data_IF_861131962892
#
_entry.id   IF_861131962892
#
_cell.length_a   1.000
_cell.length_b   1.000
_cell.length_c   1.000
_cell.angle_alpha   90.00
_cell.angle_beta   90.00
_cell.angle_gamma   90.00
#
_symmetry.space_group_name_H-M   'P 1'
#
loop_
_entity.id
_entity.type
_entity.pdbx_description
1 polymer ?
#
# COMPACT_ATOMS: atom_id res chain seq x y z
N UNK A 1 -9.30 0.81 18.24
CA UNK A 1 -9.17 1.87 19.14
C UNK A 1 -7.50 2.34 19.26
N UNK A 2 -7.27 3.48 19.90
CA UNK A 2 -5.67 3.91 20.06
C UNK A 2 -5.20 4.12 21.75
N UNK A 3 -4.67 3.51 21.63
CA UNK A 3 -3.71 3.05 23.20
C UNK A 3 -2.49 3.63 23.39
N UNK A 4 -2.09 4.61 24.72
CA UNK A 4 -0.56 5.31 24.42
C UNK A 4 -0.20 5.51 25.47
N UNK A 5 0.96 4.45 26.20
CA UNK A 5 1.52 4.78 27.08
C UNK A 5 2.95 5.58 27.32
N UNK A 6 3.74 5.07 27.87
CA UNK A 6 5.44 6.14 27.80
C UNK A 6 6.18 5.33 27.18
N UNK A 7 6.29 3.65 26.61
CA UNK A 7 6.67 2.23 25.88
C UNK A 7 6.05 2.78 24.61
N UNK A 8 4.81 2.11 24.72
CA UNK A 8 3.85 1.64 23.55
C UNK A 8 2.84 2.44 22.98
N UNK A 9 2.80 2.11 21.46
CA UNK A 9 1.08 2.85 21.03
C UNK A 9 0.64 1.54 20.48
N UNK A 10 -0.98 1.41 21.11
CA UNK A 10 -1.87 0.08 20.37
C UNK A 10 -2.64 0.96 19.46
N UNK A 11 -2.80 0.52 18.24
CA UNK A 11 -3.98 0.57 17.22
C UNK A 11 -4.22 -0.63 17.15
N UNK A 12 -5.84 -0.92 17.51
CA UNK A 12 -6.60 -2.43 17.92
C UNK A 12 -7.50 -2.06 16.72
N UNK A 13 -7.98 -3.19 15.62
CA UNK A 13 -9.37 -2.61 15.23
C UNK A 13 -10.35 -3.26 16.33
N UNK A 14 -11.70 -1.89 15.95
CA UNK A 14 -13.03 -2.18 16.72
C UNK A 14 -13.53 -3.57 17.18
N UNK A 15 -13.51 -4.38 16.23
CA UNK A 15 -13.70 -5.70 16.04
C UNK A 15 -12.71 -6.62 16.47
N UNK A 16 -11.79 -6.45 17.24
CA UNK A 16 -10.37 -7.43 17.88
C UNK A 16 -10.04 -8.03 16.36
N UNK A 17 -10.31 -8.10 15.46
CA UNK A 17 -9.89 -8.60 14.13
C UNK A 17 -7.70 -8.14 14.24
N UNK A 18 -7.72 -7.34 14.33
CA UNK A 18 -5.72 -6.75 14.58
C UNK A 18 -5.81 -5.94 15.14
N UNK A 19 -4.05 -5.67 15.77
CA UNK A 19 -3.47 -5.00 16.48
C UNK A 19 -2.21 -4.73 15.79
N UNK A 20 -1.93 -3.12 15.86
CA UNK A 20 -0.76 -3.20 15.71
C UNK A 20 0.36 -2.16 16.48
N UNK A 21 1.74 -2.48 16.97
CA UNK A 21 2.15 -1.98 18.55
C UNK A 21 3.52 -1.12 17.80
N UNK A 22 3.71 -0.04 18.16
CA UNK A 22 4.80 0.87 17.78
C UNK A 22 5.38 1.14 19.21
N UNK A 23 6.79 0.51 19.02
CA UNK A 23 7.20 1.60 20.31
C UNK A 23 7.55 3.09 20.21
N UNK A 24 7.78 3.70 21.74
CA UNK A 24 7.10 5.19 21.26
C UNK A 24 8.84 5.74 21.60
N UNK A 25 9.76 5.29 21.70
CA UNK A 25 11.16 5.57 21.87
C UNK A 25 11.77 5.40 20.03
N UNK A 26 11.70 4.64 19.47
CA UNK A 26 12.08 3.99 17.81
C UNK A 26 11.72 5.10 17.07
N UNK A 27 12.82 5.32 15.88
CA UNK A 27 12.69 5.49 14.97
C UNK A 27 11.91 4.47 13.24
N UNK A 28 10.94 3.54 13.58
CA UNK A 28 10.24 2.59 12.84
C UNK A 28 9.07 2.83 13.05
N UNK A 29 8.37 1.81 11.87
CA UNK A 29 7.07 1.37 11.75
C UNK A 29 6.57 0.73 12.85
N UNK A 30 5.30 -0.16 12.71
CA UNK A 30 4.79 -1.04 13.73
C UNK A 30 6.08 -2.23 13.80
N UNK A 31 6.31 -1.99 15.08
CA UNK A 31 7.39 -3.24 16.07
C UNK A 31 6.32 -4.72 15.88
N UNK A 32 5.06 -4.99 15.67
CA UNK A 32 4.82 -5.88 15.94
C UNK A 32 3.28 -5.76 14.60
N UNK A 33 2.65 -6.70 14.44
CA UNK A 33 1.30 -6.73 13.29
C UNK A 33 0.60 -8.00 14.17
N UNK A 34 -0.29 -8.16 14.52
CA UNK A 34 -1.33 -9.64 14.96
C UNK A 34 -2.65 -9.10 13.88
N UNK A 35 -2.74 -10.86 13.47
CA UNK A 35 -3.82 -10.94 13.39
C UNK A 35 -4.40 -11.99 13.96
N UNK A 36 -5.88 -11.75 14.41
CA UNK A 36 -6.34 -12.93 15.40
C UNK A 36 -5.44 -13.15 16.20
N UNK A 37 -5.05 -12.33 17.31
CA UNK A 37 -4.40 -13.45 17.94
C UNK A 37 -2.84 -13.89 17.43
N UNK A 38 -2.25 -13.81 16.50
CA UNK A 38 -1.00 -14.30 15.85
C UNK A 38 -0.26 -13.16 15.11
N UNK A 39 1.00 -13.79 15.51
CA UNK A 39 1.94 -12.53 14.89
C UNK A 39 2.09 -12.91 13.49
N UNK A 40 2.30 -11.71 12.27
CA UNK A 40 1.77 -11.64 11.16
C UNK A 40 3.59 -11.11 10.77
N UNK A 41 3.94 -10.06 11.51
CA UNK A 41 5.11 -8.93 11.08
C UNK A 41 5.32 -9.09 12.51
N UNK A 42 7.05 -8.39 12.57
CA UNK A 42 8.20 -7.90 13.50
C UNK A 42 8.66 -7.13 12.84
N UNK A 43 9.11 -6.13 13.38
CA UNK A 43 10.44 -5.59 13.44
C UNK A 43 10.01 -4.80 11.91
N UNK A 44 10.02 -3.17 12.01
CA UNK A 44 10.23 -2.59 10.66
C UNK A 44 11.75 -1.45 10.44
N UNK A 45 12.54 -2.06 10.68
CA UNK A 45 13.98 -1.44 10.56
C UNK A 45 13.92 0.03 9.74
N UNK A 46 14.63 0.86 10.16
CA UNK A 46 15.52 1.61 9.33
C UNK A 46 16.46 1.80 9.93
N UNK A 47 18.04 1.53 8.86
CA UNK A 47 19.06 1.62 8.99
C UNK A 47 19.93 2.56 7.73
N UNK A 48 21.35 3.53 8.12
CA UNK A 48 22.06 3.62 7.18
C UNK A 48 23.73 3.35 7.68
N UNK A 49 23.90 2.27 6.73
CA UNK A 49 24.80 1.82 6.89
C UNK A 49 25.03 1.03 8.11
N UNK A 50 25.82 0.56 9.32
CA UNK A 50 25.70 -0.06 10.39
C UNK A 50 24.97 0.66 11.34
N UNK A 51 24.41 1.72 11.21
CA UNK A 51 23.74 2.62 12.07
C UNK A 51 22.13 2.33 11.89
N UNK A 52 21.77 1.80 13.20
CA UNK A 52 19.65 1.11 13.06
C UNK A 52 19.22 2.23 13.84
N UNK A 53 17.79 2.16 13.63
CA UNK A 53 16.94 3.08 14.31
C UNK A 53 16.78 3.13 15.75
N UNK A 54 17.58 2.21 16.65
CA UNK A 54 17.85 1.79 18.24
C UNK A 54 18.77 2.76 18.74
N UNK A 55 19.62 3.09 17.63
CA UNK A 55 21.11 4.49 18.05
C UNK A 55 20.15 6.41 17.80
N UNK A 56 18.44 5.94 17.33
CA UNK A 56 18.32 7.44 16.72
C UNK A 56 17.36 7.94 18.27
N UNK A 57 17.66 9.07 18.29
CA UNK A 57 17.04 9.78 19.46
C UNK A 57 15.32 10.49 18.58
N UNK A 58 14.60 9.41 19.45
CA UNK A 58 12.89 9.88 18.49
C UNK A 58 13.05 11.36 19.52
N UNK A 59 11.92 11.61 18.73
CA UNK A 59 10.95 12.73 19.36
C UNK A 59 9.42 11.89 20.14
N UNK A 60 8.95 12.33 20.99
CA UNK A 60 7.38 12.12 21.44
C UNK A 60 6.77 11.60 19.87
N UNK A 61 6.25 10.30 19.80
CA UNK A 61 5.06 9.96 18.71
C UNK A 61 4.03 10.78 19.13
N UNK A 62 3.38 10.82 18.02
CA UNK A 62 1.80 11.25 18.22
C UNK A 62 0.99 10.15 17.42
N UNK A 63 -0.06 9.76 18.30
CA UNK A 63 -0.67 9.02 17.63
C UNK A 63 -2.25 9.49 17.92
N UNK A 64 -3.38 9.53 16.44
CA UNK A 64 -4.42 10.52 16.42
C UNK A 64 -5.14 9.75 15.59
N UNK A 65 -6.47 10.00 15.76
CA UNK A 65 -7.74 9.78 14.56
C UNK A 65 -7.63 10.83 13.40
N UNK A 66 -7.72 10.38 12.34
CA UNK A 66 -8.02 11.36 10.72
C UNK A 66 -8.65 10.77 9.60
N UNK A 67 -9.80 11.57 9.54
CA UNK A 67 -10.41 10.75 8.45
C UNK A 67 -11.17 9.21 8.44
N UNK A 68 -11.02 8.77 9.59
CA UNK A 68 -11.81 7.63 9.69
C UNK A 68 -10.36 6.49 9.61
N UNK A 69 -9.57 6.82 9.68
CA UNK A 69 -8.22 6.24 9.65
C UNK A 69 -7.57 6.50 11.10
N UNK A 70 -7.00 5.55 11.69
CA UNK A 70 -5.76 5.60 12.93
C UNK A 70 -4.66 6.21 12.09
N UNK A 71 -3.67 7.08 12.54
CA UNK A 71 -2.36 8.00 12.46
C UNK A 71 -1.52 7.73 13.44
N UNK A 72 0.22 7.32 13.13
CA UNK A 72 0.81 7.04 13.90
C UNK A 72 2.19 8.02 13.41
N UNK A 73 2.14 8.90 13.94
CA UNK A 73 3.34 9.76 13.21
C UNK A 73 4.64 9.92 14.92
N UNK A 74 6.01 9.37 13.58
CA UNK A 74 7.32 9.69 14.88
C UNK A 74 8.04 10.50 13.85
N UNK A 75 9.06 11.26 14.75
CA UNK A 75 9.74 11.77 13.83
C UNK A 75 11.27 11.90 14.41
N UNK A 76 12.55 12.31 14.13
CA UNK A 76 13.85 12.25 15.04
C UNK A 76 15.20 12.28 14.76
N UNK A 77 16.06 12.11 14.72
CA UNK A 77 17.72 11.96 14.13
C UNK A 77 18.12 11.45 14.74
N UNK A 78 18.97 10.76 13.83
CA UNK A 78 20.71 10.09 14.22
C UNK A 78 21.28 11.14 14.60
N UNK A 79 22.21 10.36 15.62
CA UNK A 79 23.15 11.41 16.75
C UNK A 79 24.05 11.26 16.26
N UNK A 80 24.91 11.14 14.56
CA UNK A 80 26.17 11.37 14.29
C UNK A 80 26.50 11.98 13.13
N UNK A 81 27.41 13.10 13.36
CA UNK A 81 27.83 13.59 12.36
C UNK A 81 27.23 14.86 12.17
N UNK A 82 26.62 15.25 11.15
CA UNK A 82 24.91 16.42 10.06
C UNK A 82 24.03 14.93 10.38
N UNK A 83 23.28 15.81 11.65
CA UNK A 83 22.13 14.42 12.18
C UNK A 83 21.44 14.49 10.49
N UNK A 84 20.61 13.14 10.23
CA UNK A 84 19.78 13.14 9.40
C UNK A 84 18.40 12.95 9.93
N UNK A 85 17.54 13.62 9.77
CA UNK A 85 15.93 13.78 10.04
C UNK A 85 15.65 12.98 9.79
N UNK A 86 14.97 12.27 10.10
CA UNK A 86 13.61 11.33 10.07
C UNK A 86 12.35 11.67 10.60
N UNK A 87 10.71 11.78 9.24
CA UNK A 87 9.96 11.59 9.53
C UNK A 87 9.34 10.68 9.57
N UNK A 88 8.46 9.68 10.02
CA UNK A 88 7.55 8.46 9.18
C UNK A 88 6.24 8.88 10.00
N UNK A 89 5.03 8.20 9.38
CA UNK A 89 3.66 8.23 9.13
C UNK A 89 3.41 6.94 8.83
N UNK A 90 2.89 6.83 9.47
CA UNK A 90 1.53 5.16 9.61
C UNK A 90 0.37 5.44 9.38
N UNK A 91 -0.02 5.14 8.43
CA UNK A 91 -1.94 5.46 8.36
C UNK A 91 -2.34 3.85 8.31
N UNK A 92 -3.06 3.76 8.94
CA UNK A 92 -3.89 2.04 9.38
C UNK A 92 -5.55 2.26 8.55
N UNK A 93 -5.81 1.57 8.03
CA UNK A 93 -7.38 1.37 7.25
C UNK A 93 -7.80 0.25 6.83
N UNK A 94 -8.57 -0.41 7.45
CA UNK A 94 -9.13 -1.70 6.91
C UNK A 94 -8.37 -2.90 7.47
N UNK A 95 -7.79 -3.54 6.62
CA UNK A 95 -6.55 -4.60 6.85
C UNK A 95 -5.22 -4.13 6.51
N UNK A 96 -4.84 -3.21 5.72
CA UNK A 96 -3.60 -2.40 5.67
C UNK A 96 -2.69 -1.17 6.57
N UNK A 97 -2.00 -1.31 6.57
CA UNK A 97 -1.10 -0.33 6.94
C UNK A 97 0.01 0.81 5.73
N UNK A 98 -0.75 1.93 5.11
CA UNK A 98 0.67 2.72 4.37
C UNK A 98 0.98 3.12 5.87
N UNK A 99 2.82 3.61 5.00
CA UNK A 99 3.56 3.74 5.55
C UNK A 99 4.29 5.46 4.79
N UNK A 100 4.67 6.12 5.46
CA UNK A 100 5.64 7.12 4.53
C UNK A 100 6.37 7.43 5.38
N UNK A 101 7.68 7.82 5.06
CA UNK A 101 9.19 8.19 5.36
C UNK A 101 9.62 9.09 4.78
N UNK A 102 9.68 10.06 5.20
CA UNK A 102 10.63 11.24 4.98
C UNK A 102 11.88 11.77 5.89
N UNK A 103 12.86 11.89 4.22
CA UNK A 103 14.18 11.78 5.26
C UNK A 103 14.90 13.04 4.93
N UNK A 104 15.16 13.83 5.75
CA UNK A 104 15.92 15.09 5.52
C UNK A 104 17.78 14.53 5.24
N UNK A 105 17.89 14.73 3.89
CA UNK A 105 19.03 14.75 3.33
C UNK A 105 20.37 15.75 3.74
N UNK A 106 21.35 15.54 4.73
CA UNK A 106 22.37 16.83 4.87
C UNK A 106 23.47 16.44 3.80
N UNK A 107 23.90 18.09 3.93
CA UNK A 107 25.04 18.19 2.45
C UNK A 107 25.93 17.45 3.33
N UNK A 108 27.17 16.76 2.21
CA UNK A 108 28.30 15.95 2.31
C UNK A 108 28.02 15.10 3.59
N UNK A 109 26.68 14.53 3.18
CA UNK A 109 26.61 13.13 4.36
C UNK A 109 26.78 11.83 3.00
N UNK A 110 27.69 11.32 3.44
CA UNK A 110 27.69 10.06 2.76
C UNK A 110 27.35 8.75 3.35
N UNK A 111 26.70 7.83 2.21
CA UNK A 111 26.74 6.43 2.51
C UNK A 111 27.61 5.56 2.12
N UNK A 112 28.08 4.71 3.42
CA UNK A 112 28.98 3.60 2.70
C UNK A 112 28.83 2.80 2.07
N UNK A 113 27.77 1.91 2.48
CA UNK A 113 26.76 0.89 1.80
C UNK A 113 25.60 0.59 1.65
N UNK A 114 24.99 1.10 2.79
CA UNK A 114 23.53 0.30 2.53
C UNK A 114 22.26 1.90 3.14
N UNK A 115 21.22 1.92 2.88
CA UNK A 115 20.46 2.33 3.13
C UNK A 115 18.72 1.70 3.02
N UNK A 116 18.75 1.04 4.44
CA UNK A 116 17.41 0.14 4.39
C UNK A 116 16.38 0.88 5.06
N UNK A 117 14.73 0.24 4.86
CA UNK A 117 13.80 1.32 5.10
C UNK A 117 12.59 0.04 5.05
N UNK A 118 11.62 -0.15 5.50
CA UNK A 118 10.26 -0.84 5.70
C UNK A 118 10.91 -2.53 5.23
N UNK A 119 11.61 -2.72 5.54
CA UNK A 119 12.06 -4.85 6.06
C UNK A 119 11.15 -5.28 7.16
N UNK A 120 10.78 -6.18 6.68
CA UNK A 120 10.24 -6.97 8.01
C UNK A 120 10.77 -8.32 8.04
N UNK A 121 10.21 -8.74 9.34
CA UNK A 121 10.64 -10.16 9.66
C UNK A 121 9.12 -10.88 10.27
N UNK A 122 9.41 -12.20 9.17
CA UNK A 122 7.78 -12.46 9.40
C UNK A 122 7.95 -13.96 10.40
N UNK A 123 7.59 -14.13 11.35
CA UNK A 123 7.33 -15.12 12.42
C UNK A 123 6.76 -16.28 12.06
N UNK A 124 7.70 -17.66 12.07
CA UNK A 124 7.00 -18.79 12.09
C UNK A 124 6.84 -19.41 10.68
N UNK A 125 6.20 -20.31 10.48
CA UNK A 125 6.25 -21.27 8.91
C UNK A 125 5.56 -20.80 8.14
N UNK A 126 6.04 -20.08 6.94
CA UNK A 126 5.64 -20.02 5.60
C UNK A 126 5.53 -21.02 4.46
N UNK A 127 4.42 -20.99 3.36
CA UNK A 127 4.40 -22.10 2.65
C UNK A 127 4.82 -21.56 1.50
N UNK A 128 4.69 -20.12 0.99
CA UNK A 128 4.81 -19.85 -0.40
C UNK A 128 4.90 -18.60 -0.42
N UNK A 129 5.21 -17.86 -1.21
CA UNK A 129 4.91 -16.35 -1.56
C UNK A 129 4.94 -16.18 -2.74
N UNK A 130 3.77 -14.83 -3.65
CA UNK A 130 3.53 -14.59 -4.61
C UNK A 130 4.20 -13.33 -4.36
N UNK A 131 5.27 -13.01 -5.72
CA UNK A 131 5.88 -12.09 -6.08
C UNK A 131 4.83 -11.26 -7.23
N UNK A 132 4.72 -9.96 -7.22
CA UNK A 132 4.25 -9.10 -8.15
C UNK A 132 5.58 -8.42 -8.92
N UNK A 133 5.94 -8.72 -10.19
CA UNK A 133 7.41 -8.23 -10.34
C UNK A 133 7.54 -7.00 -10.67
N UNK A 134 8.91 -6.04 -10.39
CA UNK A 134 9.17 -4.75 -11.08
C UNK A 134 8.26 -3.92 -11.87
N UNK A 135 8.81 -3.00 -12.07
CA UNK A 135 7.40 -2.40 -13.07
C UNK A 135 8.35 -2.18 -14.49
N UNK A 136 9.55 -2.29 -14.67
CA UNK A 136 9.94 -2.84 -15.99
C UNK A 136 9.75 -4.08 -16.19
N UNK A 137 9.81 -5.39 -15.52
CA UNK A 137 9.59 -6.75 -15.26
C UNK A 137 7.93 -6.50 -16.23
N UNK A 138 7.14 -5.89 -15.39
CA UNK A 138 5.82 -5.95 -15.53
C UNK A 138 5.41 -5.59 -17.54
N UNK A 139 6.17 -4.02 -17.19
CA UNK A 139 6.05 -3.69 -19.19
C UNK A 139 6.47 -4.84 -20.28
N UNK A 140 7.65 -5.53 -19.42
CA UNK A 140 7.68 -6.43 -20.76
C UNK A 140 6.83 -7.69 -20.70
N UNK A 141 5.94 -7.73 -20.02
CA UNK A 141 5.14 -9.25 -19.32
C UNK A 141 5.57 -9.99 -19.00
N UNK A 142 5.94 -9.80 -17.45
CA UNK A 142 6.15 -10.63 -16.82
C UNK A 142 5.17 -10.62 -15.74
N UNK A 143 4.44 -11.20 -15.49
CA UNK A 143 2.99 -11.50 -14.56
C UNK A 143 3.58 -12.19 -13.17
N UNK A 144 3.15 -11.92 -11.95
CA UNK A 144 3.16 -12.21 -11.05
C UNK A 144 2.83 -13.65 -11.02
N UNK A 145 3.90 -14.02 -10.26
CA UNK A 145 3.74 -16.11 -9.55
C UNK A 145 3.63 -16.18 -8.04
N UNK A 146 3.40 -17.67 -7.82
CA UNK A 146 3.90 -18.59 -6.69
C UNK A 146 5.01 -18.90 -6.67
N UNK A 147 5.80 -18.85 -5.54
CA UNK A 147 6.74 -19.67 -5.73
C UNK A 147 6.36 -20.46 -4.06
N UNK A 148 7.25 -21.47 -4.14
CA UNK A 148 7.14 -22.42 -2.52
C UNK A 148 8.26 -22.28 -1.73
N UNK A 149 8.30 -21.99 -1.12
CA UNK A 149 9.16 -21.43 0.00
C UNK A 149 10.03 -23.35 0.74
N UNK A 150 11.22 -23.49 0.31
CA UNK A 150 11.68 -24.30 0.93
C UNK A 150 11.86 -24.56 2.53
N UNK A 151 12.04 -26.03 2.95
CA UNK A 151 12.47 -26.43 4.32
C UNK A 151 13.23 -25.76 4.75
N UNK A 152 13.32 -24.73 5.84
CA UNK A 152 14.19 -23.80 6.57
C UNK A 152 15.56 -24.62 7.16
N UNK A 153 16.59 -23.91 6.82
CA UNK A 153 17.50 -24.41 7.17
C UNK A 153 18.25 -24.68 8.61
N UNK A 154 18.63 -26.00 9.42
CA UNK A 154 18.93 -26.07 10.73
C UNK A 154 19.57 -25.17 11.22
N UNK A 155 20.34 -24.23 10.65
CA UNK A 155 21.59 -23.21 10.93
C UNK A 155 21.95 -22.24 10.40
N UNK A 156 21.91 -20.62 10.38
CA UNK A 156 22.01 -19.71 9.40
C UNK A 156 20.84 -19.29 8.76
N UNK A 157 21.07 -18.73 7.44
CA UNK A 157 19.92 -18.13 6.43
C UNK A 157 20.33 -18.52 4.98
N UNK A 158 19.14 -19.05 4.26
CA UNK A 158 19.26 -19.00 2.74
C UNK A 158 18.62 -17.86 2.42
N UNK A 159 19.40 -17.43 1.06
CA UNK A 159 18.46 -16.44 0.15
C UNK A 159 17.29 -16.90 -0.30
N UNK A 160 16.13 -16.74 -0.54
CA UNK A 160 14.89 -17.20 -1.38
C UNK A 160 14.37 -16.44 -2.79
N UNK A 161 15.34 -15.14 -2.42
CA UNK A 161 14.80 -14.29 -3.29
C UNK A 161 15.70 -13.19 -3.27
N UNK A 162 15.97 -12.06 -4.78
CA UNK A 162 16.37 -11.44 -4.51
C UNK A 162 16.14 -10.42 -6.01
N UNK A 163 15.78 -9.01 -5.62
CA UNK A 163 15.45 -8.30 -6.85
C UNK A 163 16.91 -7.20 -7.09
N UNK A 164 16.96 -6.59 -7.82
CA UNK A 164 18.06 -5.14 -7.94
C UNK A 164 17.02 -4.06 -8.38
N UNK A 165 15.48 -4.05 -8.28
CA UNK A 165 14.47 -3.41 -8.10
C UNK A 165 13.54 -4.11 -7.49
N UNK A 166 12.68 -2.98 -6.69
CA UNK A 166 11.88 -3.27 -6.04
C UNK A 166 10.60 -4.38 -6.76
N UNK A 167 10.51 -5.70 -5.90
CA UNK A 167 9.29 -5.93 -6.74
C UNK A 167 8.23 -5.23 -6.19
N UNK A 168 6.62 -4.72 -6.70
CA UNK A 168 5.40 -4.22 -6.29
C UNK A 168 5.29 -4.48 -5.38
N UNK A 169 4.63 -5.73 -5.35
CA UNK A 169 4.14 -6.74 -3.71
C UNK A 169 4.97 -7.67 -4.00
N UNK A 170 5.49 -8.03 -2.77
CA UNK A 170 4.94 -9.52 -1.96
C UNK A 170 4.33 -10.35 -1.08
N UNK A 171 3.74 -11.31 -1.26
CA UNK A 171 2.76 -11.77 -0.54
C UNK A 171 2.98 -13.53 0.28
N UNK A 172 2.94 -13.17 1.61
CA UNK A 172 3.59 -14.47 1.67
C UNK A 172 2.25 -15.05 2.81
N UNK A 173 1.93 -16.48 2.65
CA UNK A 173 1.22 -17.26 3.15
C UNK A 173 1.27 -18.34 3.94
N UNK A 174 0.71 -18.96 5.18
CA UNK A 174 0.80 -19.60 6.11
C UNK A 174 -0.12 -21.31 5.40
N UNK A 175 0.09 -22.02 5.96
CA UNK A 175 -1.20 -23.32 5.72
C UNK A 175 -2.32 -23.02 6.13
N UNK A 176 -2.73 -22.17 7.11
CA UNK A 176 -4.12 -21.81 7.62
C UNK A 176 -5.01 -20.52 7.10
N UNK A 177 -3.83 -20.67 5.93
CA UNK A 177 -4.40 -19.42 4.66
C UNK A 177 -4.31 -18.16 4.83
N UNK A 178 -3.79 -17.54 6.30
CA UNK A 178 -3.40 -16.49 6.56
C UNK A 178 -2.32 -15.99 5.87
N UNK A 179 -2.34 -14.57 5.43
CA UNK A 179 -1.62 -13.95 4.48
C UNK A 179 -1.14 -12.93 4.94
N UNK A 180 0.27 -12.12 4.47
CA UNK A 180 0.89 -11.10 4.75
C UNK A 180 1.35 -10.57 3.36
N UNK A 181 0.81 -9.28 2.79
CA UNK A 181 1.38 -8.60 2.17
C UNK A 181 2.41 -7.57 2.25
N UNK A 182 3.53 -7.20 1.38
CA UNK A 182 4.60 -5.95 1.81
C UNK A 182 4.45 -5.35 0.36
N UNK A 183 4.01 -4.18 0.31
CA UNK A 183 4.27 -3.68 -1.23
C UNK A 183 5.28 -2.36 -1.37
N UNK A 184 5.94 -1.92 -2.22
CA UNK A 184 6.47 -0.50 -2.90
C UNK A 184 5.45 0.19 -2.46
N UNK A 185 4.37 0.70 -2.81
CA UNK A 185 3.76 1.62 -2.62
C UNK A 185 3.92 2.26 -3.93
N UNK A 186 3.64 3.53 -3.73
CA UNK A 186 3.42 4.68 -5.24
C UNK A 186 4.77 5.16 -5.71
N UNK A 187 5.66 5.37 -4.67
CA UNK A 187 6.31 6.18 -5.34
C UNK A 187 7.88 5.77 -6.03
N UNK A 188 7.69 4.89 -7.21
CA UNK A 188 8.35 3.25 -7.45
C UNK A 188 9.72 4.22 -8.23
N UNK A 189 9.68 5.28 -8.43
CA UNK A 189 10.46 6.24 -9.27
C UNK A 189 12.06 6.73 -8.11
N UNK A 190 11.27 6.72 -7.12
CA UNK A 190 12.37 7.10 -5.74
C UNK A 190 12.89 5.67 -5.19
N UNK A 191 12.33 4.30 -5.17
CA UNK A 191 13.26 3.54 -4.80
C UNK A 191 14.07 2.92 -6.01
N UNK A 192 13.47 3.28 -7.37
CA UNK A 192 14.21 2.77 -7.97
C UNK A 192 15.32 3.49 -8.48
N UNK A 193 15.62 5.39 -8.51
CA UNK A 193 16.51 5.66 -8.33
C UNK A 193 17.79 5.57 -7.63
N UNK A 194 17.38 4.53 -6.61
CA UNK A 194 18.95 4.50 -5.68
C UNK A 194 19.80 5.95 -5.05
N UNK A 195 18.72 7.16 -5.18
CA UNK A 195 19.10 8.28 -4.26
C UNK A 195 20.56 8.57 -5.69
N UNK A 196 19.77 8.23 -6.88
CA UNK A 196 21.34 9.01 -8.05
C UNK A 196 22.66 8.20 -7.97
N UNK A 197 22.54 6.80 -6.82
CA UNK A 197 24.01 6.11 -7.18
C UNK A 197 23.69 4.89 -7.80
N UNK A 198 24.57 4.52 -9.33
CA UNK A 198 24.75 3.87 -10.26
C UNK A 198 23.73 3.21 -11.04
N UNK A 199 23.80 2.87 -11.53
CA UNK A 199 22.53 1.66 -12.87
C UNK A 199 22.19 0.90 -12.24
N UNK A 200 22.45 -0.07 -10.67
CA UNK A 200 22.02 -1.24 -10.01
C UNK A 200 21.16 -0.36 -9.51
N UNK A 201 19.72 -0.84 -9.35
CA UNK A 201 18.46 -0.21 -8.11
C UNK A 201 19.05 -1.10 -6.96
N UNK A 202 18.18 -0.50 -5.88
CA UNK A 202 18.57 -0.95 -4.71
C UNK A 202 18.61 -2.17 -4.56
N UNK A 203 18.79 -3.20 -3.16
CA UNK A 203 19.24 -4.27 -3.02
C UNK A 203 17.54 -5.18 -2.07
N UNK A 204 16.96 -5.98 -2.62
CA UNK A 204 15.88 -6.70 -2.24
C UNK A 204 15.94 -7.98 -1.80
N UNK A 205 15.57 -8.03 -0.82
CA UNK A 205 15.88 -9.92 -0.25
C UNK A 205 15.34 -10.78 0.76
N UNK A 206 14.95 -11.75 0.44
CA UNK A 206 13.84 -12.81 0.89
C UNK A 206 14.71 -13.72 1.86
N UNK A 207 15.27 -13.70 3.00
CA UNK A 207 16.01 -14.82 3.48
C UNK A 207 15.36 -15.75 4.30
N UNK A 208 15.19 -16.65 4.28
CA UNK A 208 15.08 -17.82 5.35
C UNK A 208 15.87 -18.15 6.13
N UNK A 209 15.05 -18.01 7.47
CA UNK A 209 15.66 -19.05 8.82
C UNK A 209 14.77 -19.79 9.54
N UNK A 210 15.37 -20.26 10.59
CA UNK A 210 14.98 -21.51 11.33
C UNK A 210 13.51 -20.84 12.19
N UNK A 211 13.15 -19.76 12.50
CA UNK A 211 12.79 -18.91 13.17
C UNK A 211 11.14 -18.08 12.16
N UNK A 212 11.68 -18.30 10.75
CA UNK A 212 10.54 -17.24 9.87
C UNK A 212 10.85 -16.63 8.62
N UNK A 213 10.69 -15.88 8.29
CA UNK A 213 11.45 -15.09 6.94
C UNK A 213 11.72 -13.66 7.58
N UNK A 214 13.04 -13.61 6.92
CA UNK A 214 13.44 -11.52 6.79
C UNK A 214 13.25 -10.85 5.71
N UNK A 215 12.71 -10.27 5.15
CA UNK A 215 12.36 -9.27 3.73
C UNK A 215 13.30 -8.41 4.40
N UNK A 216 14.66 -7.93 3.83
CA UNK A 216 15.66 -6.78 3.66
C UNK A 216 15.27 -5.65 2.30
N UNK A 217 15.19 -4.47 2.43
CA UNK A 217 14.48 -3.28 1.41
C UNK A 217 15.61 -2.04 1.61
N UNK A 218 16.67 -2.12 1.02
CA UNK A 218 17.73 -1.57 0.67
C UNK A 218 17.46 -0.76 -0.63
N UNK A 219 16.99 0.57 -0.71
CA UNK A 219 16.78 1.53 -2.06
C UNK A 219 17.69 1.87 -2.24
N UNK A 220 19.06 2.15 -1.26
CA UNK A 220 20.33 2.43 -2.10
C UNK A 220 21.28 1.36 -1.18
N UNK A 221 21.94 0.79 -2.35
CA UNK A 221 22.80 -0.20 -1.99
C UNK A 221 24.44 0.39 -2.53
N UNK A 222 25.38 1.16 -2.08
CA UNK A 222 26.64 1.07 -3.08
C UNK A 222 27.95 0.22 -2.45
N UNK A 223 28.75 0.37 -3.87
CA UNK A 223 29.99 -0.36 -3.76
C UNK A 223 31.12 0.47 -3.15
N UNK A 224 31.01 1.55 -3.11
CA UNK A 224 31.96 2.87 -3.05
C UNK A 224 31.01 3.70 -1.75
N UNK A 225 31.29 4.77 -1.05
CA UNK A 225 30.34 5.42 -0.58
C UNK A 225 30.02 6.70 -1.23
N UNK A 226 28.72 6.84 -1.38
CA UNK A 226 27.70 7.69 -2.19
C UNK A 226 27.07 9.23 -1.38
N UNK A 227 27.26 10.37 -2.31
CA UNK A 227 27.14 11.06 -1.16
C UNK A 227 25.62 11.50 -2.28
N UNK A 228 24.67 11.12 -1.08
CA UNK A 228 22.83 11.83 -1.81
C UNK A 228 22.81 13.28 -2.36
N UNK A 229 21.67 13.69 -3.07
CA UNK A 229 21.47 15.16 -3.03
C UNK A 229 21.18 15.75 -2.07
N UNK A 230 21.89 16.28 -1.61
CA UNK A 230 21.13 17.25 -0.10
C UNK A 230 19.94 17.75 -0.64
N UNK A 231 18.64 17.15 0.03
CA UNK A 231 17.22 17.48 -0.39
C UNK A 231 16.18 16.34 0.63
N UNK A 232 14.97 17.20 0.90
CA UNK A 232 13.98 15.84 1.30
C UNK A 232 13.83 14.99 0.31
N UNK A 233 14.02 13.89 1.03
CA UNK A 233 13.62 12.23 0.26
C UNK A 233 11.99 11.72 0.78
N UNK A 234 11.05 11.28 0.08
CA UNK A 234 10.20 10.95 0.60
C UNK A 234 9.85 9.60 -0.15
N UNK A 235 9.85 8.34 1.02
CA UNK A 235 9.12 7.23 0.21
C UNK A 235 7.95 7.07 0.72
N UNK A 236 7.45 6.07 0.25
CA UNK A 236 5.76 5.35 0.84
C UNK A 236 6.03 3.52 0.51
N UNK A 237 5.46 2.88 1.70
CA UNK A 237 5.26 1.41 1.28
C UNK A 237 4.12 1.12 2.08
N UNK A 238 3.79 0.07 1.68
CA UNK A 238 2.00 -0.21 2.65
C UNK A 238 2.72 -2.34 3.31
N UNK A 239 1.86 -2.23 4.06
CA UNK A 239 1.80 -3.67 4.57
C UNK A 239 0.31 -3.95 4.50
N UNK A 240 -0.46 -5.31 3.85
CA UNK A 240 -2.14 -6.11 3.86
C UNK A 240 -1.65 -7.04 4.55
N UNK A 241 -3.16 -7.33 5.29
CA UNK A 241 -3.15 -8.75 6.01
C UNK A 241 -4.67 -9.56 5.60
N UNK A 242 -4.50 -10.97 5.53
CA UNK A 242 -5.57 -11.58 5.83
C UNK A 242 -5.67 -12.65 6.73
N UNK A 243 -6.56 -12.80 7.65
CA UNK A 243 -6.57 -14.18 8.82
C UNK A 243 -6.23 -15.05 7.77
N UNK A 244 -6.68 -16.03 9.07
CA UNK A 244 -6.87 -17.47 8.51
C UNK A 244 -8.25 -17.24 7.97
N UNK A 245 -8.55 -18.84 6.95
CA UNK A 245 -9.53 -19.17 6.49
C UNK A 245 -10.34 -19.28 7.59
N UNK A 246 -11.85 -18.51 6.99
CA UNK A 246 -13.02 -18.35 7.90
C UNK A 246 -12.72 -17.80 9.24
N UNK A 247 -11.51 -17.20 9.31
CA UNK A 247 -11.75 -16.04 10.59
C UNK A 247 -12.40 -14.42 10.23
N UNK A 248 -12.07 -14.01 8.72
CA UNK A 248 -12.71 -13.18 7.85
C UNK A 248 -14.54 -13.72 7.66
N UNK A 249 -15.24 -12.95 7.72
CA UNK A 249 -16.82 -13.64 7.49
C UNK A 249 -16.17 -12.49 5.90
N UNK A 250 -15.80 -14.00 4.86
CA UNK A 250 -16.01 -13.19 3.56
C UNK A 250 -17.85 -13.46 3.44
N UNK A 251 -18.56 -12.12 3.57
CA UNK A 251 -19.89 -11.45 3.50
C UNK A 251 -20.45 -11.33 2.06
N UNK A 252 -20.66 -12.37 1.26
CA UNK A 252 -21.76 -12.40 0.09
C UNK A 252 -22.21 -11.40 -0.25
N UNK A 253 -22.24 -10.49 -0.93
CA UNK A 253 -22.91 -9.80 -1.81
C UNK A 253 -24.32 -10.69 -1.91
N UNK A 254 -25.37 -9.97 -1.06
CA UNK A 254 -26.94 -10.04 -1.10
C UNK A 254 -27.95 -9.50 -1.60
N UNK A 255 -28.84 -9.55 -2.72
CA UNK A 255 -29.67 -9.02 -3.34
C UNK A 255 -29.50 -9.11 -4.77
N UNK A 256 -30.40 -8.26 -5.96
CA UNK A 256 -30.06 -7.64 -7.24
C UNK A 256 -29.16 -6.65 -7.77
N UNK A 257 -28.30 -7.07 -8.41
CA UNK A 257 -27.06 -5.85 -8.66
C UNK A 257 -27.55 -5.35 -9.39
N UNK A 258 -27.68 -3.71 -9.14
CA UNK A 258 -28.03 -2.35 -10.48
C UNK A 258 -26.20 -2.21 -10.40
N UNK A 259 -26.06 -2.12 -12.02
CA UNK A 259 -24.71 -1.63 -12.96
C UNK A 259 -24.96 -0.19 -12.38
N UNK A 260 -23.98 0.47 -12.60
CA UNK A 260 -23.57 2.03 -12.46
C UNK A 260 -22.51 2.24 -12.93
N UNK A 261 -22.11 3.16 -14.12
CA UNK A 261 -20.80 3.54 -14.93
C UNK A 261 -20.81 4.99 -14.24
N UNK A 262 -19.87 5.53 -14.83
CA UNK A 262 -20.14 7.02 -14.50
C UNK A 262 -19.87 7.88 -16.25
N UNK A 263 -20.41 8.82 -16.30
CA UNK A 263 -20.40 9.71 -17.33
C UNK A 263 -18.94 10.76 -17.21
N UNK A 264 -18.73 11.34 -17.91
CA UNK A 264 -17.34 12.23 -18.38
C UNK A 264 -17.26 13.19 -17.34
N UNK A 265 -18.22 13.73 -16.16
CA UNK A 265 -18.02 14.54 -15.29
C UNK A 265 -17.53 13.75 -13.51
N UNK A 266 -17.88 12.55 -13.89
CA UNK A 266 -18.40 11.44 -12.77
C UNK A 266 -19.62 11.60 -11.92
N UNK A 267 -20.88 11.78 -12.58
CA UNK A 267 -22.34 11.56 -12.87
C UNK A 267 -22.49 10.31 -12.41
N UNK A 268 -23.18 9.72 -11.82
CA UNK A 268 -23.57 8.47 -12.08
C UNK A 268 -24.81 8.05 -13.49
N UNK A 269 -24.82 6.94 -13.97
CA UNK A 269 -25.45 6.79 -15.02
C UNK A 269 -25.37 4.90 -14.73
N UNK A 270 -26.85 4.88 -14.87
CA UNK A 270 -27.51 3.67 -14.72
C UNK A 270 -27.82 2.73 -16.04
N UNK A 271 -27.31 1.92 -15.81
CA UNK A 271 -27.56 0.77 -17.42
C UNK A 271 -28.68 0.92 -17.79
N UNK A 272 -30.05 1.12 -17.59
CA UNK A 272 -31.42 1.21 -18.15
C UNK A 272 -31.39 2.60 -18.52
N UNK A 273 -30.65 3.53 -18.37
CA UNK A 273 -30.76 5.18 -18.54
C UNK A 273 -31.88 5.48 -17.19
N UNK A 274 -32.42 5.31 -16.66
CA UNK A 274 -33.16 5.66 -15.38
C UNK A 274 -32.69 4.85 -14.33
N UNK A 275 -32.03 6.84 -13.63
CA UNK A 275 -31.47 6.67 -11.96
C UNK A 275 -32.96 6.36 -11.16
N UNK A 276 -33.25 5.76 -10.73
CA UNK A 276 -34.34 5.85 -9.53
C UNK A 276 -34.93 7.22 -9.04
N UNK A 277 -35.16 7.61 -9.19
CA UNK A 277 -35.83 9.01 -7.76
C UNK A 277 -35.20 8.78 -6.77
N UNK A 278 -34.94 9.61 -6.03
CA UNK A 278 -34.19 9.97 -4.44
C UNK A 278 -34.84 9.44 -3.17
N UNK A 279 -35.74 8.46 -3.46
CA UNK A 279 -36.33 8.15 -2.25
C UNK A 279 -36.68 6.24 -1.94
N UNK A 280 -36.10 5.48 -3.15
CA UNK A 280 -36.36 3.62 -3.19
C UNK A 280 -35.08 2.88 -3.64
N UNK A 281 -33.71 3.75 -4.25
CA UNK A 281 -32.85 2.91 -4.64
C UNK A 281 -31.74 2.33 -3.52
N UNK A 282 -32.22 2.36 -2.38
CA UNK A 282 -31.75 0.87 -0.97
C UNK A 282 -32.83 0.66 -0.54
N UNK A 283 -33.36 0.27 -1.36
CA UNK A 283 -34.68 -1.16 -0.26
C UNK A 283 -33.50 -2.14 0.29
N UNK A 284 -33.52 -2.63 1.42
CA UNK A 284 -32.80 -2.95 2.57
C UNK A 284 -32.18 -4.61 2.02
N UNK A 285 -31.87 -4.89 0.15
CA UNK A 285 -31.08 -5.84 -0.22
C UNK A 285 -30.96 -5.81 -1.28
N UNK A 286 -30.52 -4.52 -1.83
CA UNK A 286 -29.64 -4.29 -3.22
C UNK A 286 -28.19 -4.34 -3.07
N UNK A 287 -27.88 -4.76 -4.24
CA UNK A 287 -26.17 -4.26 -4.58
C UNK A 287 -25.74 -3.20 -5.75
N UNK A 288 -25.67 -2.01 -5.27
CA UNK A 288 -25.16 -1.34 -6.15
C UNK A 288 -23.38 -1.82 -6.62
N UNK A 289 -23.69 -1.66 -8.09
CA UNK A 289 -22.20 -2.16 -8.69
C UNK A 289 -22.13 -0.58 -9.21
N UNK A 290 -20.66 -0.40 -8.91
CA UNK A 290 -19.69 0.65 -9.63
C UNK A 290 -19.15 0.67 -10.32
N UNK A 291 -19.27 0.34 -11.92
CA UNK A 291 -18.50 -0.25 -12.76
C UNK A 291 -17.51 1.08 -13.53
N UNK A 292 -15.92 1.40 -12.66
CA UNK A 292 -14.97 2.20 -13.65
C UNK A 292 -14.31 1.39 -14.53
N UNK A 293 -14.03 -0.01 -14.57
CA UNK A 293 -13.78 -0.76 -15.65
C UNK A 293 -13.98 -0.12 -17.06
N UNK A 294 -15.19 -0.46 -17.06
CA UNK A 294 -16.63 -0.42 -18.12
C UNK A 294 -16.24 1.21 -18.87
N UNK A 295 -15.89 2.07 -17.81
CA UNK A 295 -15.45 4.09 -18.11
C UNK A 295 -14.94 4.09 -19.32
N UNK A 296 -15.05 4.79 -20.08
CA UNK A 296 -14.13 5.76 -21.21
C UNK A 296 -13.82 6.88 -20.66
N UNK A 297 -12.16 6.44 -19.88
CA UNK A 297 -11.15 7.91 -19.61
C UNK A 297 -11.03 8.82 -20.55
N UNK A 298 -10.51 10.35 -20.24
CA UNK A 298 -10.26 11.46 -20.88
C UNK A 298 -8.80 11.18 -21.40
N UNK A 299 -8.11 10.72 -21.95
CA UNK A 299 -6.64 10.77 -22.45
C UNK A 299 -5.57 10.92 -20.96
N UNK A 300 -5.73 12.01 -20.74
CA UNK A 300 -4.91 12.71 -19.96
C UNK A 300 -4.78 12.14 -18.23
N UNK A 301 -6.33 11.32 -18.32
CA UNK A 301 -6.04 10.58 -17.17
C UNK A 301 -5.85 8.52 -17.25
N UNK A 302 -5.39 8.48 -18.33
CA UNK A 302 -5.08 7.22 -18.84
C UNK A 302 -3.76 7.12 -18.17
N UNK A 303 -3.22 5.70 -18.10
CA UNK A 303 -1.92 5.32 -17.84
C UNK A 303 -1.44 5.01 -19.19
N UNK A 304 0.00 5.18 -18.87
CA UNK A 304 1.16 5.27 -19.62
C UNK A 304 1.68 3.93 -19.64
N UNK A 305 1.42 2.37 -20.26
CA UNK A 305 1.96 1.29 -20.00
C UNK A 305 3.55 1.05 -20.11
N UNK A 306 4.32 1.08 -20.33
CA UNK A 306 6.08 1.58 -20.24
C UNK A 306 6.95 3.05 -21.03
N UNK A 307 7.49 2.99 -20.47
CA UNK A 307 8.56 4.06 -21.59
C UNK A 307 8.44 4.68 -22.67
N UNK A 308 8.54 2.99 -23.64
CA UNK A 308 8.02 3.46 -24.73
C UNK A 308 6.74 4.14 -25.14
N UNK A 309 5.69 3.49 -24.64
CA UNK A 309 4.43 4.07 -24.69
C UNK A 309 4.74 5.60 -23.96
N UNK A 310 5.29 5.76 -23.12
CA UNK A 310 4.86 7.04 -22.77
C UNK A 310 5.41 8.11 -24.26
N UNK A 311 7.05 7.68 -24.26
CA UNK A 311 7.85 8.51 -25.39
C UNK A 311 6.84 8.57 -26.63
N UNK A 312 6.05 7.52 -27.12
CA UNK A 312 5.21 7.51 -28.34
C UNK A 312 3.65 8.11 -27.94
N UNK A 313 3.48 8.69 -26.80
CA UNK A 313 1.99 9.18 -26.25
C UNK A 313 0.83 7.54 -26.81
N UNK A 314 1.74 7.03 -26.53
CA UNK A 314 0.55 5.62 -26.57
C UNK A 314 0.17 5.46 -24.91
N UNK A 315 -1.46 5.37 -24.78
CA UNK A 315 -1.81 5.67 -23.80
C UNK A 315 -2.53 3.70 -23.66
N UNK A 316 -2.77 3.36 -22.60
CA UNK A 316 -3.87 1.98 -21.82
C UNK A 316 -5.25 3.05 -22.07
N UNK A 317 -6.10 1.40 -22.43
CA UNK A 317 -7.98 2.42 -21.94
C UNK A 317 -8.29 2.77 -20.43
N UNK A 318 -7.33 1.82 -19.64
CA UNK A 318 -7.24 2.68 -18.04
C UNK A 318 -7.01 3.42 -17.58
N UNK A 319 -7.86 4.20 -16.44
CA UNK A 319 -7.16 4.79 -15.53
C UNK A 319 -5.90 4.80 -14.81
N UNK A 320 -5.23 5.75 -15.25
CA UNK A 320 -4.38 5.60 -13.40
C UNK A 320 -5.20 6.32 -12.39
N UNK A 321 -5.15 5.62 -11.53
CA UNK A 321 -5.59 6.20 -9.93
C UNK A 321 -5.15 7.34 -9.39
N UNK A 322 -3.76 7.98 -9.13
CA UNK A 322 -3.34 8.97 -9.58
C UNK A 322 -3.68 10.13 -9.78
N UNK A 323 -4.67 10.12 -11.21
CA UNK A 323 -4.91 11.24 -12.23
C UNK A 323 -5.83 12.17 -11.01
N UNK A 324 -5.75 13.28 -10.86
CA UNK A 324 -7.20 13.68 -9.91
C UNK A 324 -7.90 13.55 -10.58
N UNK A 325 -8.33 14.27 -11.97
CA UNK A 325 -9.67 13.59 -12.12
C UNK A 325 -10.44 12.29 -12.24
N UNK A 326 -9.60 11.13 -12.48
CA UNK A 326 -10.67 10.14 -12.56
C UNK A 326 -10.79 10.20 -10.39
N UNK A 327 -9.99 10.50 -9.67
CA UNK A 327 -10.29 10.45 -8.19
C UNK A 327 -11.31 11.56 -8.12
N UNK A 328 -11.18 12.53 -8.34
CA UNK A 328 -12.59 13.55 -8.33
C UNK A 328 -13.69 13.43 -8.53
N UNK A 329 -13.88 12.29 -10.16
CA UNK A 329 -14.82 11.67 -10.66
C UNK A 329 -15.31 10.54 -9.69
N UNK A 330 -14.97 9.57 -9.29
CA UNK A 330 -15.41 8.40 -8.89
C UNK A 330 -15.71 8.83 -7.20
N UNK A 331 -15.16 10.10 -6.53
CA UNK A 331 -15.69 10.58 -5.58
C UNK A 331 -16.70 11.21 -5.56
N UNK A 332 -17.01 11.85 -6.53
CA UNK A 332 -18.15 12.21 -6.73
C UNK A 332 -19.53 11.79 -6.99
N UNK A 333 -19.09 10.50 -7.96
CA UNK A 333 -20.11 9.27 -8.08
C UNK A 333 -20.39 8.96 -6.35
N UNK A 334 -19.40 8.39 -5.31
CA UNK A 334 -19.51 7.83 -3.94
C UNK A 334 -20.45 9.27 -3.20
N UNK A 335 -19.96 10.14 -3.61
CA UNK A 335 -21.03 11.46 -2.66
C UNK A 335 -22.75 11.42 -3.26
N UNK A 336 -22.93 11.04 -4.68
CA UNK A 336 -24.59 10.49 -5.13
C UNK A 336 -24.90 9.55 -4.57
N UNK A 337 -24.34 8.39 -4.20
CA UNK A 337 -24.45 7.66 -3.61
C UNK A 337 -25.02 7.40 -2.05
N UNK A 338 -23.76 8.27 -1.92
CA UNK A 338 -24.36 8.45 -0.10
C UNK A 338 -25.59 9.79 -0.20
N UNK A 339 -26.20 10.38 -1.13
CA UNK A 339 -27.58 11.30 -1.00
C UNK A 339 -28.31 10.22 -1.14
N UNK A 340 -28.30 9.10 -1.56
CA UNK A 340 -29.47 8.56 -1.75
C UNK A 340 -29.70 7.41 -0.81
N UNK A 341 -29.49 7.29 0.21
CA UNK A 341 -29.38 6.32 1.15
C UNK A 341 -28.40 6.13 2.31
N UNK A 342 -28.66 6.40 3.76
CA UNK A 342 -28.24 5.72 4.56
C UNK A 342 -27.65 4.49 5.03
N UNK A 343 -27.87 3.27 4.59
CA UNK A 343 -27.14 2.21 4.50
C UNK A 343 -27.42 1.73 3.21
N UNK A 344 -26.77 0.32 2.54
CA UNK A 344 -26.36 0.03 1.54
C UNK A 344 -25.39 -1.54 1.33
N UNK A 345 -25.66 -1.89 -0.49
CA UNK A 345 -24.16 -2.92 -0.42
C UNK A 345 -23.22 -1.77 -1.65
N UNK A 346 -22.39 -1.50 -1.55
CA UNK A 346 -21.38 -1.05 -2.97
C UNK A 346 -20.89 -2.38 -3.36
N UNK A 347 -20.19 -2.40 -4.48
CA UNK A 347 -19.39 -3.10 -4.88
C UNK A 347 -18.27 -2.09 -6.02
N UNK A 348 -17.08 -1.90 -5.56
CA UNK A 348 -16.58 -1.66 -6.61
C UNK A 348 -16.05 -2.08 -7.82
N UNK A 349 -16.52 -2.16 -9.23
CA UNK A 349 -15.64 -2.83 -10.57
C UNK A 349 -14.46 -2.21 -10.92
N UNK A 350 -13.98 -3.16 -11.12
CA UNK A 350 -12.51 -1.95 -12.30
C UNK A 350 -11.19 -1.46 -11.27
N UNK A 351 -11.66 -1.09 -10.05
CA UNK A 351 -10.25 -0.90 -9.25
C UNK A 351 -9.36 -1.33 -9.27
N UNK A 352 -8.38 -1.41 -10.11
CA UNK A 352 -6.96 -2.68 -10.81
C UNK A 352 -6.19 -1.75 -10.21
N UNK A 353 -5.22 -1.81 -9.87
CA UNK A 353 -3.89 -0.71 -9.84
C UNK A 353 -3.41 -1.44 -10.92
N UNK A 354 -2.21 -0.40 -11.22
CA UNK A 354 -1.48 -1.09 -12.73
C UNK A 354 -0.17 0.03 -12.49
N UNK A 355 0.97 0.03 -13.34
CA UNK A 355 1.77 0.17 -13.17
C UNK A 355 1.70 1.57 -14.47
N UNK A 356 2.28 2.87 -14.39
CA UNK A 356 2.03 4.22 -15.13
C UNK A 356 3.39 5.24 -15.22
N UNK A 357 3.81 5.54 -16.04
CA UNK A 357 5.22 6.63 -16.55
C UNK A 357 4.89 7.70 -16.74
N UNK A 358 3.37 8.37 -17.11
CA UNK A 358 2.66 9.76 -17.13
C UNK A 358 2.82 10.23 -16.00
N UNK A 359 4.25 11.31 -15.89
CA UNK A 359 4.64 11.82 -15.06
C UNK A 359 3.43 13.00 -14.36
N UNK A 360 2.00 13.90 -15.09
CA UNK A 360 1.54 14.27 -14.98
C UNK A 360 0.28 14.24 -14.33
N UNK A 361 0.77 13.32 -14.02
CA UNK A 361 -0.75 12.20 -12.65
C UNK A 361 0.26 12.58 -11.50
N UNK A 362 1.07 12.28 -11.14
CA UNK A 362 2.13 12.95 -9.68
C UNK A 362 2.39 14.53 -9.99
N UNK A 363 2.00 15.63 -10.52
CA UNK A 363 2.25 16.56 -10.78
C UNK A 363 3.27 16.99 -11.19
N UNK A 364 4.58 16.27 -11.79
CA UNK A 364 5.67 16.69 -12.42
C UNK A 364 5.80 16.44 -13.47
N UNK A 365 7.21 16.71 -14.33
CA UNK A 365 7.63 16.77 -15.13
C UNK A 365 8.53 15.69 -15.67
N UNK A 366 9.10 14.83 -16.63
CA UNK A 366 10.11 13.67 -16.91
C UNK A 366 10.50 13.45 -18.42
N UNK A 367 11.32 13.83 -18.72
CA UNK A 367 11.55 12.89 -20.19
C UNK A 367 11.19 12.23 -20.63
N UNK A 368 11.65 10.76 -19.75
CA UNK A 368 11.33 9.52 -20.18
C UNK A 368 10.13 8.84 -19.26
N UNK A 369 9.35 9.51 -18.45
CA UNK A 369 8.25 9.38 -17.88
C UNK A 369 8.46 9.02 -16.18
N UNK A 370 7.74 9.10 -15.55
CA UNK A 370 8.46 8.56 -14.11
C UNK A 370 7.13 7.67 -13.92
N UNK A 371 7.97 6.51 -13.54
CA UNK A 371 7.43 5.24 -13.16
C UNK A 371 6.64 4.88 -11.72
N UNK A 372 5.11 4.99 -11.93
CA UNK A 372 4.69 4.90 -9.84
C UNK A 372 3.52 3.86 -10.42
N UNK A 373 2.98 2.91 -9.23
CA UNK A 373 2.29 1.94 -9.34
C UNK A 373 1.16 2.74 -8.20
N UNK A 374 0.02 2.42 -8.88
CA UNK A 374 -1.30 3.22 -8.26
C UNK A 374 -1.97 2.86 -7.65
N UNK A 375 -1.30 1.59 -6.57
CA UNK A 375 -1.39 1.01 -5.50
C UNK A 375 -2.64 2.05 -4.30
N UNK A 376 -1.54 3.18 -3.69
CA UNK A 376 -1.79 4.26 -2.89
C UNK A 376 -3.03 4.73 -3.13
N UNK A 377 -2.94 5.46 -4.31
CA UNK A 377 -4.47 6.06 -4.46
C UNK A 377 -5.52 4.93 -4.75
N UNK A 378 -5.52 3.40 -4.71
CA UNK A 378 -6.72 2.65 -4.56
C UNK A 378 -6.98 2.73 -3.16
N UNK A 379 -6.30 2.56 -2.27
CA UNK A 379 -6.40 2.17 -0.84
C UNK A 379 -6.69 3.70 -0.40
N UNK A 380 -6.14 4.72 -0.33
CA UNK A 380 -6.95 5.92 0.02
C UNK A 380 -8.23 5.87 -0.29
N UNK A 381 -8.36 5.85 -1.52
CA UNK A 381 -10.20 6.03 -2.23
C UNK A 381 -11.04 5.15 -1.35
N UNK A 382 -10.61 4.10 -1.24
CA UNK A 382 -11.09 2.38 -0.28
C UNK A 382 -11.45 3.24 0.56
N UNK A 383 -10.49 3.57 1.23
CA UNK A 383 -10.38 4.19 2.85
C UNK A 383 -11.57 5.43 2.82
N UNK A 384 -11.12 5.98 1.78
CA UNK A 384 -12.15 7.61 2.04
C UNK A 384 -13.66 7.17 1.58
N UNK A 385 -13.67 6.01 1.13
CA UNK A 385 -15.06 5.58 0.44
C UNK A 385 -15.62 5.10 1.20
N UNK A 386 -15.02 4.17 2.13
CA UNK A 386 -15.66 3.84 3.70
C UNK A 386 -15.81 5.00 4.78
N UNK A 387 -14.81 5.89 4.79
CA UNK A 387 -15.22 6.66 5.94
C UNK A 387 -16.35 7.75 4.90
N UNK A 388 -16.37 8.22 3.59
CA UNK A 388 -17.99 8.55 3.29
C UNK A 388 -18.97 8.14 3.61
N UNK A 389 -19.02 7.03 3.49
CA UNK A 389 -20.95 6.53 3.28
C UNK A 389 -21.45 5.41 5.12
N UNK A 390 -19.93 5.37 5.30
CA UNK A 390 -20.20 5.19 6.79
C UNK A 390 -20.66 3.71 6.60
N UNK A 391 -21.16 3.41 8.49
CA UNK A 391 -21.30 2.02 8.91
C UNK A 391 -22.41 1.39 8.30
N UNK A 392 -23.65 1.86 7.98
CA UNK A 392 -24.53 1.46 7.46
C UNK A 392 -24.34 0.73 6.42
N UNK A 393 -23.23 1.15 5.05
CA UNK A 393 -22.50 0.53 4.47
C UNK A 393 -21.87 -0.70 4.00
N UNK A 394 -21.99 -1.47 3.33
CA UNK A 394 -21.05 -2.35 3.29
C UNK A 394 -20.25 -2.11 1.69
N UNK A 395 -18.93 -2.03 2.03
CA UNK A 395 -18.51 -1.42 0.65
C UNK A 395 -17.58 -2.85 0.77
N UNK A 396 -16.99 -3.54 -1.39
CA UNK A 396 -16.18 -4.36 -1.52
C UNK A 396 -15.64 -4.20 -2.78
N UNK A 397 -14.49 -4.20 -3.08
CA UNK A 397 -13.91 -4.35 -3.97
C UNK A 397 -13.59 -5.46 -5.35
N UNK A 398 -13.88 -5.45 -5.93
CA UNK A 398 -13.45 -6.80 -6.74
C UNK A 398 -11.94 -7.01 -7.11
N UNK A 399 -11.36 -7.80 -6.99
CA UNK A 399 -9.53 -7.46 -7.71
C UNK A 399 -9.41 -7.96 -8.67
N UNK A 400 -10.24 -8.22 -9.54
CA UNK A 400 -9.60 -8.62 -10.42
C UNK A 400 -8.82 -10.19 -10.91
N UNK A 401 -7.35 -9.58 -11.96
CA UNK A 401 -6.53 -10.55 -11.69
C UNK A 401 -5.75 -10.41 -10.49
N UNK A 402 -6.15 -9.44 -9.09
CA UNK A 402 -5.17 -9.39 -8.33
C UNK A 402 -5.75 -10.09 -6.99
N UNK A 403 -6.45 -10.94 -7.32
CA UNK A 403 -7.05 -11.89 -6.12
C UNK A 403 -5.84 -12.21 -5.29
N UNK A 404 -4.90 -12.28 -4.95
CA UNK A 404 -3.93 -12.67 -4.17
C UNK A 404 -3.15 -11.25 -3.51
N UNK A 405 -3.57 -10.02 -3.44
CA UNK A 405 -3.20 -8.85 -2.94
C UNK A 405 -4.14 -8.87 -1.50
N UNK A 406 -3.80 -9.20 -0.33
CA UNK A 406 -4.53 -8.93 0.98
C UNK A 406 -5.25 -7.30 0.72
N UNK A 407 -4.44 -6.42 0.04
CA UNK A 407 -4.88 -5.44 0.21
C UNK A 407 -6.37 -4.61 -0.96
N UNK A 408 -6.21 -5.87 -1.79
CA UNK A 408 -7.17 -5.35 -2.27
C UNK A 408 -8.43 -6.53 -2.17
N UNK A 409 -8.81 -7.59 -1.36
CA UNK A 409 -9.18 -8.58 -0.91
C UNK A 409 -10.05 -7.71 0.31
N UNK A 410 -9.29 -7.06 0.87
CA UNK A 410 -9.99 -6.78 2.61
C UNK A 410 -9.98 -5.23 2.75
N UNK A 411 -9.81 -4.65 1.73
CA UNK A 411 -9.54 -2.59 1.81
C UNK A 411 -10.61 -2.60 1.86
N UNK A 412 -11.97 -3.07 1.08
CA UNK A 412 -13.46 -2.37 1.63
C UNK A 412 -13.90 -2.74 3.00
N UNK A 413 -13.36 -3.15 3.77
CA UNK A 413 -13.70 -3.86 5.38
C UNK A 413 -14.15 -2.61 6.19
N UNK A 414 -14.98 -2.85 7.22
CA UNK A 414 -14.54 -1.29 8.39
C UNK A 414 -13.37 -0.94 8.66
N UNK A 415 -13.28 0.32 8.66
CA UNK A 415 -11.87 0.89 8.62
C UNK A 415 -11.37 0.53 10.19
N UNK A 416 -12.31 -0.05 11.20
CA UNK A 416 -11.86 0.29 12.31
C UNK A 416 -11.91 1.57 13.08
N UNK A 417 -12.37 2.49 12.66
CA UNK A 417 -12.07 3.88 13.54
C UNK A 417 -13.24 4.52 13.48
N UNK A 418 -14.19 4.45 14.16
CA UNK A 418 -15.48 5.38 14.46
C UNK A 418 -14.75 6.95 14.16
N UNK A 419 -15.20 7.75 13.24
CA UNK A 419 -14.99 9.27 13.49
C UNK A 419 -15.77 9.69 14.58
#
# INVERSE_FOLDING_TARGET
MIEQDSEHIVIEHQDGLWTAEHAAHRLAGPQRIQVGGQDMALGTPFHVDDVSDEAAVASRPRAYRKGGVAVVSTSGRFPFGRPLEYQQTCRYAGNHVRVTVDIQWPRDTAVQRHLGLGGVVLPGEWKRFFCVPPALHQASGTVGRWERIPTPPSAGETMIGHWHRPPLALVFERADGAALELGTGSDLWRWESAFGAGLEGGSYKVLLRKEGIQIVREPLMCCSPHTPVPRPYRLSWYMAWRGAKGTWTTQVLKGERRLFTLGANGELIAENGEIPSDSHLIDSGECIVLDVGGCVWPAEWRRSGSVPDFIRGTLLSVPCWHSTGVQKAVRRAIRQLKGRGREGQLLLHGLYPGVCWGPQHLGRSAENGLVHWDINAVLDLVAWTRQQLGDGWRVWLEPGHWTELPSLVGSGERNGFRT
#
